data_IF_826268030665
#
_entry.id   IF_826268030665
#
_cell.length_a   1.000
_cell.length_b   1.000
_cell.length_c   1.000
_cell.angle_alpha   90.00
_cell.angle_beta   90.00
_cell.angle_gamma   90.00
#
_symmetry.space_group_name_H-M   'P 1'
#
loop_
_entity.id
_entity.type
_entity.pdbx_description
1 polymer ?
#
# COMPACT_ATOMS: atom_id res chain seq x y z
N UNK A 1 -5.54 -9.75 -13.13
CA UNK A 1 -5.09 -9.07 -12.47
C UNK A 1 -4.44 -7.70 -12.38
N UNK A 2 -4.34 -6.90 -11.47
CA UNK A 2 -4.88 -5.42 -11.27
C UNK A 2 -3.64 -4.62 -10.72
N UNK A 3 -3.08 -3.96 -11.15
CA UNK A 3 -2.06 -3.11 -10.35
C UNK A 3 -2.75 -2.12 -9.26
N UNK A 4 -2.42 -2.30 -7.71
CA UNK A 4 -3.27 -1.51 -6.79
C UNK A 4 -1.74 -1.05 -5.75
N UNK A 5 -2.42 -0.04 -5.76
CA UNK A 5 -1.02 0.90 -5.12
C UNK A 5 -2.06 0.96 -3.60
N UNK A 6 -1.38 0.65 -2.63
CA UNK A 6 -1.89 0.78 -1.39
C UNK A 6 -1.23 1.97 -0.48
N UNK A 7 -1.30 2.98 0.13
CA UNK A 7 -0.55 4.22 0.26
C UNK A 7 -1.63 4.23 2.28
N UNK A 8 -0.48 3.82 3.18
CA UNK A 8 -0.69 3.66 4.47
C UNK A 8 -0.91 2.39 4.95
N UNK A 9 -0.14 1.51 5.57
CA UNK A 9 0.23 0.01 6.43
C UNK A 9 -0.22 0.01 7.63
N UNK A 10 -1.13 0.53 8.10
CA UNK A 10 -1.54 0.08 9.31
C UNK A 10 -2.65 -1.34 9.76
N UNK A 11 -3.11 -1.22 11.04
CA UNK A 11 -3.67 -2.44 10.99
C UNK A 11 -4.73 -2.76 9.79
N UNK A 12 -5.62 -1.97 9.38
CA UNK A 12 -6.51 -2.17 8.48
C UNK A 12 -6.29 -2.34 6.83
N UNK A 13 -4.83 -1.26 6.92
CA UNK A 13 -4.10 -1.64 5.21
C UNK A 13 -3.46 -2.62 5.35
N UNK A 14 -2.56 -3.23 5.87
CA UNK A 14 -1.91 -4.40 6.07
C UNK A 14 -2.97 -5.82 5.89
N UNK A 15 -4.14 -5.80 6.65
CA UNK A 15 -4.91 -6.82 6.02
C UNK A 15 -6.30 -6.84 4.24
N UNK A 16 -6.07 -5.80 4.56
CA UNK A 16 -6.56 -5.19 3.07
C UNK A 16 -5.16 -5.88 1.95
N UNK A 17 -4.39 -5.22 1.93
CA UNK A 17 -2.84 -5.65 0.92
C UNK A 17 -3.03 -7.34 1.05
N UNK A 18 -2.51 -7.54 2.03
CA UNK A 18 -2.61 -9.35 2.24
C UNK A 18 -4.15 -10.14 1.78
N UNK A 19 -4.80 -9.47 1.33
CA UNK A 19 -6.50 -10.12 0.93
C UNK A 19 -6.40 -9.86 -0.55
N UNK A 20 -5.57 -8.36 -0.65
CA UNK A 20 -5.19 -8.45 -2.29
C UNK A 20 -4.33 -9.11 -2.97
N UNK A 21 -3.15 -9.36 -2.06
CA UNK A 21 -2.40 -10.33 -2.92
C UNK A 21 -2.74 -11.96 -2.99
N UNK A 22 -3.17 -12.45 -1.67
CA UNK A 22 -3.78 -13.75 -2.10
C UNK A 22 -5.32 -13.67 -3.03
N UNK A 23 -5.69 -12.60 -3.26
CA UNK A 23 -6.42 -12.68 -4.43
C UNK A 23 -6.03 -12.55 -6.05
N UNK A 24 -4.79 -12.82 -6.29
CA UNK A 24 -3.95 -12.63 -7.39
C UNK A 24 -3.73 -10.92 -7.79
N UNK A 25 -3.74 -10.16 -6.84
CA UNK A 25 -3.34 -8.89 -7.60
C UNK A 25 -2.02 -8.40 -7.39
N UNK A 26 -1.43 -7.77 -8.48
CA UNK A 26 -0.12 -7.07 -7.86
C UNK A 26 -0.36 -5.36 -6.99
N UNK A 27 0.43 -6.09 -6.11
CA UNK A 27 0.31 -4.91 -4.85
C UNK A 27 1.77 -3.59 -4.90
N UNK A 28 1.73 -2.32 -5.00
CA UNK A 28 2.65 -1.91 -4.36
C UNK A 28 1.84 -1.08 -3.34
N UNK A 29 2.99 -0.77 -2.04
CA UNK A 29 2.44 -0.62 -0.99
C UNK A 29 3.55 0.58 -0.45
N UNK A 30 2.93 1.54 0.06
CA UNK A 30 4.20 3.01 0.85
C UNK A 30 3.50 3.24 2.17
N UNK A 31 4.38 3.09 3.31
CA UNK A 31 4.21 3.78 4.22
C UNK A 31 5.05 4.52 4.57
N UNK A 32 4.71 6.05 5.69
CA UNK A 32 6.00 7.15 6.18
C UNK A 32 7.03 6.10 7.31
N UNK A 33 6.12 5.22 7.93
CA UNK A 33 7.03 3.83 8.31
C UNK A 33 7.79 2.70 7.71
N UNK A 34 8.87 2.17 7.17
CA UNK A 34 9.06 1.37 6.35
C UNK A 34 8.88 0.13 7.06
N UNK A 35 9.42 -0.29 8.08
CA UNK A 35 9.16 -1.18 8.91
C UNK A 35 7.78 -2.03 9.06
N UNK A 36 6.41 -1.07 8.58
CA UNK A 36 5.19 -1.39 8.54
C UNK A 36 5.12 -1.89 7.67
N UNK A 37 6.09 -2.12 6.60
CA UNK A 37 5.89 -2.64 5.12
C UNK A 37 6.39 -3.99 4.87
N UNK A 38 6.63 -4.49 5.92
CA UNK A 38 7.65 -5.74 5.78
C UNK A 38 6.80 -7.22 6.04
N UNK A 39 5.31 -7.33 6.51
CA UNK A 39 5.14 -8.11 6.49
C UNK A 39 4.21 -8.39 4.85
N UNK A 40 3.96 -7.48 4.33
CA UNK A 40 3.23 -7.34 2.65
C UNK A 40 4.37 -7.35 1.81
N UNK A 41 5.55 -6.94 2.19
CA UNK A 41 7.25 -7.63 1.29
C UNK A 41 7.05 -9.03 0.96
N UNK A 42 7.11 -9.47 2.10
CA UNK A 42 7.29 -11.27 2.35
C UNK A 42 6.21 -11.60 2.13
N UNK A 43 4.85 -10.93 1.47
CA UNK A 43 4.14 -12.05 0.57
C UNK A 43 4.23 -11.30 -0.35
N UNK A 44 4.89 -10.72 -1.09
CA UNK A 44 4.87 -10.45 -2.65
C UNK A 44 4.95 -8.93 -2.93
N UNK A 45 4.44 -8.18 -1.88
CA UNK A 45 4.19 -6.71 -2.33
C UNK A 45 5.64 -6.02 -2.66
N UNK A 46 5.05 -5.07 -3.45
CA UNK A 46 6.58 -3.65 -3.94
C UNK A 46 6.23 -2.93 -2.94
N UNK A 47 7.30 -2.28 -2.00
CA UNK A 47 7.52 -1.65 -1.33
C UNK A 47 8.27 0.26 -1.89
N UNK A 48 7.51 0.98 -1.84
CA UNK A 48 7.78 2.32 -2.54
C UNK A 48 8.14 3.32 -1.46
N UNK A 49 9.19 3.82 -1.96
CA UNK A 49 9.98 4.94 -1.41
C UNK A 49 8.81 6.06 -1.26
N UNK A 50 7.82 6.06 -2.18
CA UNK A 50 7.02 7.61 -1.91
C UNK A 50 5.84 7.26 -2.91
N UNK A 51 4.85 8.52 -2.37
CA UNK A 51 3.60 7.65 -2.84
C UNK A 51 3.15 8.01 -4.18
N UNK A 52 4.09 9.13 -5.08
CA UNK A 52 3.85 9.27 -6.70
C UNK A 52 4.68 7.81 -6.85
N UNK A 53 5.06 7.45 -6.97
CA UNK A 53 5.57 6.32 -7.55
C UNK A 53 5.18 4.88 -7.19
N UNK A 54 3.80 5.13 -6.36
CA UNK A 54 2.91 4.03 -5.84
C UNK A 54 2.00 4.58 -7.11
N UNK A 55 1.66 5.67 -7.14
CA UNK A 55 0.82 6.23 -7.96
C UNK A 55 0.78 5.81 -9.65
N UNK A 56 2.01 6.47 -9.82
CA UNK A 56 2.28 5.61 -10.98
C UNK A 56 2.66 4.59 -11.34
N UNK A 57 2.81 3.53 -10.80
CA UNK A 57 2.80 2.10 -10.73
C UNK A 57 1.52 1.30 -10.82
N UNK A 58 0.39 2.01 -10.24
CA UNK A 58 -0.80 1.50 -10.05
C UNK A 58 -2.10 2.03 -10.93
N UNK A 59 -3.01 1.33 -11.41
CA UNK A 59 -3.90 1.35 -12.13
C UNK A 59 -5.27 2.17 -11.01
N UNK A 60 -5.46 1.14 -9.74
CA UNK A 60 -6.07 2.04 -8.45
C UNK A 60 -4.94 2.36 -7.35
N UNK A 61 -5.27 3.11 -6.72
CA UNK A 61 -5.02 3.87 -5.38
C UNK A 61 -5.66 3.60 -4.24
N UNK A 62 -5.32 3.08 -3.52
CA UNK A 62 -6.01 2.29 -1.97
C UNK A 62 -5.43 3.11 -0.84
N UNK A 63 -5.88 4.79 -0.44
CA UNK A 63 -5.38 5.31 0.61
C UNK A 63 -6.20 4.65 1.95
N UNK A 64 -5.65 5.02 3.17
CA UNK A 64 -5.68 3.71 4.36
C UNK A 64 -4.55 4.21 4.89
N UNK A 65 -5.26 5.84 5.87
CA UNK A 65 -4.58 6.19 6.69
C UNK A 65 -5.25 6.65 8.00
N UNK A 66 -4.56 7.58 8.96
CA UNK A 66 -5.16 7.87 10.55
C UNK A 66 -6.23 8.79 10.42
N UNK A 67 -6.08 9.89 9.61
CA UNK A 67 -7.15 10.75 9.80
C UNK A 67 -6.89 11.39 8.48
N UNK A 68 -7.68 12.75 8.29
CA UNK A 68 -8.23 13.48 7.30
C UNK A 68 -6.61 14.69 6.83
N UNK A 69 -6.24 14.78 8.15
CA UNK A 69 -5.12 15.90 7.79
C UNK A 69 -3.86 14.57 7.16
N UNK A 70 -3.82 13.16 7.34
CA UNK A 70 -2.71 12.36 7.22
C UNK A 70 -3.16 12.19 5.27
N UNK A 71 -4.24 12.75 4.89
CA UNK A 71 -4.40 12.17 3.97
C UNK A 71 -3.94 13.77 2.92
N UNK A 72 -3.79 14.80 3.50
CA UNK A 72 -3.58 16.34 2.90
C UNK A 72 -1.93 15.83 2.41
N UNK A 73 -0.90 14.71 3.56
CA UNK A 73 0.15 14.87 3.71
C UNK A 73 1.01 14.11 2.76
N UNK A 74 -0.47 13.66 1.68
CA UNK A 74 0.07 12.32 0.94
C UNK A 74 0.69 12.65 -0.31
#
# INVERSE_FOLDING_TARGET
MTKIGLIGTGMLGEAVGLHLLESGHSLTAYNRTKSKTSNLEKNGAIISDTPKNVAESSELVITCVKDADAVEQI
#
